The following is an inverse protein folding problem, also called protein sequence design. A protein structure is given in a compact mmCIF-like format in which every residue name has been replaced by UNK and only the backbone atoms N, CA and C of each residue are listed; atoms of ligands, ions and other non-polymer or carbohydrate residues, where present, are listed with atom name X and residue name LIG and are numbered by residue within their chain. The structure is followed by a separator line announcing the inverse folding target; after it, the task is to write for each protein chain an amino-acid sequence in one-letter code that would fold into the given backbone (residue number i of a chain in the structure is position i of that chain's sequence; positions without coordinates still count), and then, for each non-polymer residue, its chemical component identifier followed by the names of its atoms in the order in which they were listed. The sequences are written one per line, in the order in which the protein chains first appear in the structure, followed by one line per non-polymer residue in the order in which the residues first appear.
data_IF_248756560506
#
_entry.id   IF_248756560506
#
_cell.length_a   1.000
_cell.length_b   1.000
_cell.length_c   1.000
_cell.angle_alpha   90.00
_cell.angle_beta   90.00
_cell.angle_gamma   90.00
#
_symmetry.space_group_name_H-M   'P 1'
#
loop_
_entity.id
_entity.type
_entity.pdbx_description
1 polymer ?
#
# COMPACT_ATOMS: atom_id res chain seq x y z
N UNK A 1 24.98 19.47 0.39
CA UNK A 1 23.60 18.85 -0.30
C UNK A 1 23.57 18.81 -1.76
N UNK A 2 23.33 17.72 -2.51
CA UNK A 2 23.57 17.88 -3.95
C UNK A 2 22.55 19.21 -4.41
N UNK A 3 23.07 20.10 -5.58
CA UNK A 3 22.07 20.99 -6.28
C UNK A 3 21.00 20.22 -6.85
N UNK A 4 20.67 18.62 -7.24
CA UNK A 4 19.90 18.09 -7.87
C UNK A 4 18.66 17.45 -6.39
N UNK A 5 18.90 17.10 -5.52
CA UNK A 5 18.08 16.76 -4.19
C UNK A 5 17.65 17.63 -3.48
N UNK A 6 18.44 19.41 -3.85
CA UNK A 6 17.35 20.64 -3.53
C UNK A 6 16.49 20.86 -4.35
N UNK A 7 16.89 20.61 -5.94
CA UNK A 7 15.93 20.89 -6.81
C UNK A 7 14.53 19.85 -6.70
N UNK A 8 15.10 18.60 -6.46
CA UNK A 8 14.21 17.38 -6.49
C UNK A 8 13.49 18.06 -4.92
N UNK A 9 13.67 18.09 -4.12
CA UNK A 9 12.66 18.33 -3.02
C UNK A 9 11.83 19.80 -2.80
N UNK A 10 12.63 20.56 -3.39
CA UNK A 10 11.65 21.83 -3.68
C UNK A 10 10.92 21.67 -4.59
N UNK A 11 10.87 20.81 -6.15
CA UNK A 11 10.02 20.56 -6.97
C UNK A 11 8.60 19.85 -6.00
N UNK A 12 8.81 18.74 -5.39
CA UNK A 12 7.94 18.03 -4.29
C UNK A 12 7.05 19.01 -3.34
N UNK A 13 7.65 19.60 -2.70
CA UNK A 13 7.01 20.31 -2.08
C UNK A 13 6.15 21.54 -2.59
N UNK A 14 6.62 21.99 -3.91
CA UNK A 14 5.34 22.62 -4.87
C UNK A 14 4.33 21.90 -5.37
N UNK A 15 4.51 20.47 -5.70
CA UNK A 15 3.65 19.56 -6.02
C UNK A 15 2.73 19.15 -4.83
N UNK A 16 3.28 19.41 -3.64
CA UNK A 16 2.32 18.72 -2.48
C UNK A 16 1.77 20.28 -2.21
N UNK A 17 1.93 21.39 -2.53
CA UNK A 17 1.48 22.68 -2.36
C UNK A 17 0.39 22.60 -3.57
N UNK A 18 0.48 22.32 -4.71
CA UNK A 18 -0.65 22.02 -5.53
C UNK A 18 -1.36 21.20 -6.05
N UNK A 19 -1.15 19.93 -5.13
CA UNK A 19 -1.83 18.70 -5.16
C UNK A 19 -1.77 18.20 -6.74
N UNK A 20 -0.83 18.05 -7.40
CA UNK A 20 -0.41 17.74 -8.56
C UNK A 20 0.07 16.46 -8.24
N UNK A 21 -0.51 15.17 -8.67
CA UNK A 21 -0.31 13.55 -8.93
C UNK A 21 0.92 13.63 -9.44
N UNK A 22 1.79 12.83 -9.34
CA UNK A 22 2.62 11.81 -10.43
C UNK A 22 2.14 10.05 -10.14
N UNK A 23 2.97 9.33 -10.88
CA UNK A 23 2.77 7.88 -10.83
C UNK A 23 2.86 7.36 -9.52
N UNK A 24 3.84 8.03 -8.87
CA UNK A 24 4.31 7.16 -7.40
C UNK A 24 2.73 7.87 -6.71
N UNK A 25 2.50 8.75 -6.57
CA UNK A 25 1.41 9.77 -5.57
C UNK A 25 -0.05 9.60 -6.31
N UNK A 26 -0.79 9.14 -6.79
CA UNK A 26 -1.44 9.08 -7.82
C UNK A 26 -2.58 9.05 -6.81
N UNK A 27 -4.16 9.77 -6.86
CA UNK A 27 -4.96 9.96 -6.40
C UNK A 27 -6.18 8.42 -6.31
N UNK A 28 -5.92 7.84 -5.56
CA UNK A 28 -6.56 6.10 -4.71
C UNK A 28 -7.40 6.78 -4.51
N UNK A 29 -8.84 7.09 -5.59
CA UNK A 29 -10.25 7.47 -5.03
C UNK A 29 -10.95 6.25 -4.64
N UNK A 30 -11.85 5.80 -3.48
CA UNK A 30 -12.47 4.88 -2.83
C UNK A 30 -13.90 4.79 -3.97
N UNK A 31 -13.91 3.87 -4.30
CA UNK A 31 -15.00 3.06 -5.18
C UNK A 31 -16.36 3.09 -4.50
N UNK A 32 -17.37 3.57 -4.67
CA UNK A 32 -18.30 3.04 -3.80
C UNK A 32 -19.75 2.28 -5.17
N UNK A 33 -20.24 1.32 -4.82
CA UNK A 33 -21.37 0.55 -5.44
C UNK A 33 -20.60 -0.25 -6.55
N UNK A 34 -19.37 -0.98 -6.86
CA UNK A 34 -18.84 -2.10 -7.47
C UNK A 34 -18.88 -3.23 -6.96
N UNK A 35 -19.02 -4.21 -8.11
CA UNK A 35 -18.04 -5.63 -7.87
C UNK A 35 -16.82 -5.68 -6.99
N UNK A 36 -16.78 -6.08 -6.21
CA UNK A 36 -14.94 -5.78 -5.26
C UNK A 36 -14.64 -7.49 -6.04
N UNK A 37 -15.14 -8.03 -6.58
CA UNK A 37 -14.61 -8.81 -7.19
C UNK A 37 -14.22 -9.03 -8.36
N UNK A 38 -14.23 -7.58 -9.08
CA UNK A 38 -14.00 -7.32 -10.28
C UNK A 38 -13.23 -6.03 -10.10
N UNK A 39 -13.30 -5.29 -9.44
CA UNK A 39 -12.32 -4.01 -8.96
C UNK A 39 -11.77 -4.08 -7.49
N UNK A 40 -10.57 -3.13 -7.62
CA UNK A 40 -9.81 -2.99 -6.47
C UNK A 40 -10.65 -1.95 -5.93
N UNK A 41 -10.76 -2.21 -4.17
CA UNK A 41 -11.46 -1.22 -3.19
C UNK A 41 -11.30 0.33 -3.49
N UNK A 42 -9.71 0.69 -4.06
CA UNK A 42 -9.33 2.09 -4.75
C UNK A 42 -9.23 1.94 -5.83
N UNK A 43 -9.34 2.96 -6.49
CA UNK A 43 -9.09 3.31 -7.92
C UNK A 43 -7.68 3.40 -8.14
N UNK A 44 -7.18 2.38 -9.29
CA UNK A 44 -5.93 2.12 -9.05
C UNK A 44 -5.47 2.27 -11.02
N UNK A 45 -6.50 2.31 -11.81
CA UNK A 45 -6.32 2.83 -12.89
C UNK A 45 -5.20 3.66 -13.13
N UNK A 46 -4.85 4.97 -12.57
CA UNK A 46 -3.71 5.80 -12.94
C UNK A 46 -2.19 4.42 -12.80
N UNK A 47 -1.85 3.78 -11.62
CA UNK A 47 -0.95 2.64 -11.63
C UNK A 47 -0.99 1.80 -12.51
N UNK A 48 -2.17 1.77 -13.57
CA UNK A 48 -1.73 0.87 -14.96
C UNK A 48 -0.79 1.38 -16.18
N UNK A 49 -0.98 2.52 -15.66
CA UNK A 49 0.17 3.92 -16.78
C UNK A 49 1.59 3.81 -16.13
N UNK A 50 2.51 2.87 -16.21
CA UNK A 50 3.33 2.96 -16.04
C UNK A 50 4.66 3.79 -16.91
N UNK A 51 4.99 4.85 -16.37
CA UNK A 51 5.57 5.73 -17.60
C UNK A 51 7.22 5.55 -17.31
N UNK A 52 7.89 4.37 -16.69
CA UNK A 52 9.38 4.00 -16.48
C UNK A 52 9.84 2.51 -16.87
N UNK A 53 10.99 2.37 -17.27
CA UNK A 53 11.14 0.53 -17.73
C UNK A 53 10.15 -0.26 -17.26
N UNK A 54 9.81 -0.95 -18.23
CA UNK A 54 9.65 -2.61 -18.06
C UNK A 54 10.32 -3.38 -18.74
N UNK A 55 10.45 -4.21 -18.36
CA UNK A 55 11.20 -5.57 -18.77
C UNK A 55 10.62 -6.67 -18.54
N UNK A 56 10.58 -6.87 -19.83
CA UNK A 56 9.32 -8.08 -20.15
C UNK A 56 8.40 -8.21 -19.45
N UNK A 57 7.75 -6.67 -19.82
CA UNK A 57 6.18 -6.58 -19.20
C UNK A 57 6.48 -6.20 -17.32
N UNK A 58 7.26 -6.78 -16.97
CA UNK A 58 7.47 -6.04 -15.46
C UNK A 58 7.61 -4.79 -14.83
N UNK A 59 7.62 -3.89 -14.31
CA UNK A 59 8.37 -2.45 -13.67
C UNK A 59 9.14 -3.02 -13.18
N UNK A 60 10.40 -1.87 -13.22
CA UNK A 60 11.33 -1.84 -12.60
C UNK A 60 11.12 -0.24 -12.00
N UNK A 61 11.96 -0.41 -11.09
CA UNK A 61 12.33 1.07 -9.96
C UNK A 61 13.49 1.06 -10.21
N UNK A 62 14.13 2.43 -10.31
CA UNK A 62 15.76 2.75 -10.13
C UNK A 62 15.36 3.13 -8.91
N UNK A 63 16.46 2.21 -8.08
CA UNK A 63 16.44 2.55 -6.53
C UNK A 63 18.20 2.21 -6.40
N UNK A 64 18.86 3.66 -5.79
CA UNK A 64 20.11 3.66 -5.76
C UNK A 64 20.90 3.75 -7.03
N UNK A 65 20.46 4.15 -8.31
CA UNK A 65 20.80 4.15 -9.52
C UNK A 65 21.05 2.64 -10.05
N UNK A 66 20.18 1.83 -9.17
CA UNK A 66 20.13 0.30 -10.11
C UNK A 66 18.63 0.10 -10.20
N UNK A 67 18.51 -0.10 -11.09
CA UNK A 67 16.97 -0.63 -11.65
C UNK A 67 16.78 -2.52 -11.24
N UNK A 68 15.83 -2.57 -10.20
CA UNK A 68 15.52 -3.33 -9.76
C UNK A 68 13.56 -3.80 -9.70
N UNK A 69 13.70 -5.02 -9.48
CA UNK A 69 12.32 -5.48 -9.18
C UNK A 69 11.17 -4.82 -7.94
N UNK A 70 10.77 -4.58 -8.19
CA UNK A 70 9.92 -4.09 -6.40
C UNK A 70 8.56 -4.44 -5.98
N UNK A 71 8.02 -6.18 -5.19
CA UNK A 71 7.00 -6.65 -5.56
C UNK A 71 5.82 -5.36 -5.36
N UNK A 72 6.16 -4.59 -4.40
CA UNK A 72 4.91 -3.49 -4.29
C UNK A 72 4.47 -2.72 -5.61
N UNK A 73 5.57 -2.50 -6.40
CA UNK A 73 4.96 -1.68 -7.83
C UNK A 73 4.91 -2.26 -8.29
N UNK A 74 5.20 -3.65 -8.90
CA UNK A 74 4.73 -4.74 -9.90
C UNK A 74 3.02 -4.86 -9.59
N UNK A 75 3.14 -5.33 -8.24
CA UNK A 75 1.53 -5.14 -7.68
C UNK A 75 0.49 -4.54 -8.02
N UNK A 76 0.81 -2.90 -8.07
CA UNK A 76 0.24 -1.64 -7.87
C UNK A 76 -0.05 -1.82 -9.22
N UNK A 77 1.38 -2.13 -10.25
CA UNK A 77 0.65 -1.63 -11.66
C UNK A 77 -0.48 -3.15 -12.28
N UNK A 78 -0.30 -4.37 -11.40
CA UNK A 78 -1.01 -5.35 -12.15
C UNK A 78 -2.49 -4.88 -11.37
N UNK A 79 -3.14 -4.25 -10.26
CA UNK A 79 -3.79 -3.91 -10.23
C UNK A 79 -4.88 -3.06 -10.59
N UNK A 80 -3.83 -2.43 -11.51
CA UNK A 80 -4.04 -0.92 -12.28
C UNK A 80 -4.44 -1.16 -13.65
N UNK A 81 -3.62 -2.89 -14.07
CA UNK A 81 -3.91 -2.85 -15.39
C UNK A 81 -5.27 -3.61 -15.55
N UNK A 82 -5.49 -4.59 -14.30
CA UNK A 82 -7.10 -5.11 -13.77
C UNK A 82 -8.26 -3.92 -14.06
N UNK A 83 -7.87 -3.02 -13.13
CA UNK A 83 -8.79 -1.70 -13.64
C UNK A 83 -9.09 -0.88 -15.18
N UNK A 84 -8.32 -0.92 -15.42
CA UNK A 84 -7.97 -0.92 -16.80
C UNK A 84 -9.07 -1.50 -17.68
N UNK A 85 -8.35 -3.18 -17.52
CA UNK A 85 -9.28 -4.44 -18.23
C UNK A 85 -10.44 -4.43 -18.11
N UNK A 86 -10.68 -4.37 -16.91
CA UNK A 86 -12.36 -4.55 -16.46
C UNK A 86 -13.19 -3.35 -16.60
N UNK A 87 -13.07 -1.91 -16.93
CA UNK A 87 -13.73 -1.23 -17.60
C UNK A 87 -13.19 -0.76 -19.34
N UNK A 88 -12.15 -1.76 -20.09
CA UNK A 88 -12.35 -1.75 -21.56
C UNK A 88 -11.23 -3.21 -21.54
N UNK A 89 -12.52 -4.22 -22.20
CA UNK A 89 -11.34 -5.58 -22.41
C UNK A 89 -10.73 -4.79 -23.57
N UNK A 90 -9.32 -5.69 -23.88
CA UNK A 90 -7.86 -5.34 -24.57
C UNK A 90 -7.29 -6.44 -24.64
N UNK A 91 -6.73 -7.21 -25.70
CA UNK A 91 -5.26 -8.61 -26.03
C UNK A 91 -4.37 -7.32 -25.26
N UNK A 92 -4.41 -6.24 -25.06
CA UNK A 92 -3.11 -5.63 -24.61
C UNK A 92 -2.86 -5.59 -23.57
N UNK A 93 -3.58 -5.35 -22.80
CA UNK A 93 -4.27 -5.15 -21.40
C UNK A 93 -3.99 -6.51 -20.52
N UNK A 94 -4.64 -7.98 -21.28
CA UNK A 94 -4.87 -9.44 -20.98
C UNK A 94 -3.75 -9.37 -21.12
N UNK A 95 -2.63 -9.56 -22.35
CA UNK A 95 -0.89 -10.00 -21.98
C UNK A 95 -0.23 -9.36 -20.99
N UNK A 96 -0.53 -7.90 -21.13
CA UNK A 96 0.22 -7.50 -19.54
C UNK A 96 0.09 -8.01 -18.35
N UNK A 97 -1.34 -8.07 -17.95
CA UNK A 97 -2.23 -9.01 -16.95
C UNK A 97 -1.28 -10.35 -16.76
N UNK A 98 -1.65 -11.08 -17.93
CA UNK A 98 -0.69 -12.27 -17.57
C UNK A 98 0.87 -12.47 -17.73
N UNK A 99 1.53 -11.23 -18.31
CA UNK A 99 2.81 -10.70 -17.64
C UNK A 99 3.07 -11.51 -16.46
N UNK A 100 1.99 -9.89 -15.49
CA UNK A 100 3.00 -9.55 -13.89
C UNK A 100 1.74 -11.08 -13.10
N UNK A 101 0.83 -12.16 -13.94
CA UNK A 101 0.72 -13.13 -13.24
C UNK A 101 1.51 -14.18 -13.63
N UNK A 102 2.16 -14.65 -14.57
CA UNK A 102 3.54 -15.22 -14.26
C UNK A 102 4.41 -15.09 -13.39
N UNK A 103 4.99 -13.86 -13.34
CA UNK A 103 6.21 -12.87 -12.22
C UNK A 103 5.50 -13.22 -10.88
N UNK A 104 4.06 -13.26 -11.04
CA UNK A 104 3.41 -13.67 -8.97
C UNK A 104 3.89 -15.00 -8.98
N UNK A 105 3.47 -15.46 -9.91
CA UNK A 105 3.28 -17.27 -9.41
C UNK A 105 4.61 -17.95 -9.43
N UNK A 106 5.95 -17.13 -10.46
CA UNK A 106 7.18 -17.47 -10.44
C UNK A 106 8.21 -17.32 -9.05
N UNK A 107 7.43 -16.05 -8.45
CA UNK A 107 8.13 -15.77 -7.43
C UNK A 107 7.83 -15.32 -6.28
N UNK A 108 6.60 -16.59 -6.44
CA UNK A 108 6.12 -16.96 -4.59
C UNK A 108 6.96 -17.89 -4.22
N UNK A 109 7.65 -17.89 -3.01
CA UNK A 109 8.50 -18.56 -2.72
C UNK A 109 7.59 -19.93 -1.83
N UNK A 110 8.72 -20.72 -1.52
CA UNK A 110 7.66 -21.98 -1.01
C UNK A 110 6.74 -22.00 0.52
N UNK A 111 7.13 -20.91 1.26
CA UNK A 111 6.73 -20.24 2.43
C UNK A 111 5.60 -19.61 2.25
N UNK A 112 5.00 -19.15 0.49
CA UNK A 112 4.38 -18.23 0.46
C UNK A 112 4.89 -16.47 0.15
N UNK A 113 5.95 -16.41 0.43
CA UNK A 113 6.59 -14.95 0.19
C UNK A 113 7.08 -14.48 -1.26
N UNK A 114 6.84 -13.22 -1.17
CA UNK A 114 7.35 -12.73 -2.35
C UNK A 114 8.45 -11.67 -1.51
N UNK A 115 9.64 -11.89 -1.93
CA UNK A 115 11.07 -11.27 -0.56
C UNK A 115 11.40 -10.26 -2.10
N UNK A 116 11.81 -8.95 -1.38
CA UNK A 116 12.97 -8.11 -2.04
C UNK A 116 14.56 -8.86 -2.15
N UNK A 117 14.91 -9.01 -2.76
CA UNK A 117 16.55 -9.46 -2.35
C UNK A 117 16.97 -8.19 -2.37
N UNK A 118 16.96 -6.34 -2.23
CA UNK A 118 18.20 -5.72 -1.93
C UNK A 118 17.81 -5.28 -0.11
N UNK A 119 18.57 -4.52 0.06
CA UNK A 119 18.69 -3.58 1.69
C UNK A 119 18.19 -2.50 1.22
N UNK A 120 17.35 -1.94 2.55
CA UNK A 120 17.09 -0.33 2.42
C UNK A 120 17.74 0.11 3.97
N UNK A 121 18.62 0.97 3.56
CA UNK A 121 19.17 1.33 4.73
C UNK A 121 18.62 2.34 5.90
N UNK A 122 18.00 3.25 5.23
CA UNK A 122 17.35 3.96 6.10
C UNK A 122 16.30 3.18 6.73
N UNK A 123 15.71 2.37 6.65
CA UNK A 123 15.32 1.33 7.26
C UNK A 123 15.42 -0.07 8.25
N UNK A 124 16.65 0.13 8.04
CA UNK A 124 17.36 -1.08 8.61
C UNK A 124 17.15 -2.47 7.87
N UNK A 125 16.58 -2.74 6.90
CA UNK A 125 15.94 -3.92 6.37
C UNK A 125 17.01 -4.89 5.35
N UNK A 126 17.23 -5.76 5.91
CA UNK A 126 18.09 -6.72 5.40
C UNK A 126 17.40 -7.33 4.23
N UNK A 127 18.50 -7.77 3.07
CA UNK A 127 17.86 -8.50 2.04
C UNK A 127 17.42 -9.55 2.29
N UNK A 128 15.96 -9.86 1.26
CA UNK A 128 15.14 -10.61 1.70
C UNK A 128 14.05 -10.53 2.50
N UNK A 129 14.33 -8.79 2.81
CA UNK A 129 12.86 -8.98 3.02
C UNK A 129 11.50 -8.86 2.58
N UNK A 130 10.19 -8.63 3.68
CA UNK A 130 8.86 -9.19 3.03
C UNK A 130 8.18 -7.66 3.39
N UNK A 131 7.23 -7.35 2.96
CA UNK A 131 5.43 -6.85 3.57
C UNK A 131 4.82 -6.89 3.45
N UNK A 132 3.71 -7.14 4.69
CA UNK A 132 2.39 -7.68 4.53
C UNK A 132 1.45 -6.97 3.48
N UNK A 133 1.74 -5.62 3.42
CA UNK A 133 1.24 -4.62 2.20
C UNK A 133 1.30 -5.16 0.62
N UNK A 134 2.80 -5.72 0.36
CA UNK A 134 2.93 -6.44 -0.79
C UNK A 134 2.11 -7.80 -0.92
N UNK A 135 2.09 -8.89 0.09
CA UNK A 135 1.14 -10.31 0.18
C UNK A 135 -0.31 -9.31 0.11
N UNK A 136 -0.61 -8.39 0.72
CA UNK A 136 -2.16 -8.46 0.32
C UNK A 136 -2.49 -7.96 -0.77
N UNK A 137 -1.78 -6.99 -1.85
CA UNK A 137 -1.72 -6.70 -2.99
C UNK A 137 -1.82 -8.04 -3.98
N UNK A 138 -0.38 -9.11 -3.88
CA UNK A 138 -0.58 -10.17 -4.29
C UNK A 138 -2.26 -10.85 -4.38
N UNK A 139 -2.21 -10.92 -2.92
CA UNK A 139 -3.72 -11.58 -2.55
C UNK A 139 -4.95 -10.79 -4.10
N UNK A 140 -4.93 -9.74 -3.29
CA UNK A 140 -5.71 -9.03 -4.19
C UNK A 140 -5.92 -9.36 -5.87
N UNK A 141 -4.51 -9.23 -6.42
CA UNK A 141 -4.52 -9.14 -7.46
C UNK A 141 -4.73 -10.59 -8.30
N UNK A 142 -4.04 -11.97 -7.14
CA UNK A 142 -4.24 -13.05 -7.81
C UNK A 142 -6.11 -13.45 -7.54
N UNK A 143 -6.69 -12.94 -7.07
CA UNK A 143 -8.00 -12.97 -6.42
C UNK A 143 -8.65 -12.56 -7.55
N UNK A 144 -8.57 -11.46 -8.39
CA UNK A 144 -8.96 -10.67 -9.39
C UNK A 144 -8.66 -11.44 -10.97
N UNK A 145 -7.71 -11.81 -10.90
CA UNK A 145 -6.95 -12.97 -12.03
C UNK A 145 -8.08 -13.78 -12.30
N UNK A 146 -8.14 -14.63 -11.23
CA UNK A 146 -9.15 -15.43 -10.86
C UNK A 146 -10.73 -15.04 -11.47
N UNK A 147 -11.30 -14.09 -11.04
CA UNK A 147 -12.87 -13.55 -11.36
C UNK A 147 -12.89 -13.46 -12.98
N UNK A 148 -11.57 -12.73 -13.36
CA UNK A 148 -11.56 -11.97 -14.67
C UNK A 148 -11.20 -13.60 -15.81
N UNK A 149 -10.89 -14.69 -15.06
CA UNK A 149 -10.64 -15.79 -15.81
C UNK A 149 -9.41 -16.22 -16.95
N UNK A 150 -8.15 -15.24 -15.96
CA UNK A 150 -7.23 -15.45 -15.84
C UNK A 150 -6.43 -16.88 -15.23
N UNK A 151 -7.12 -17.25 -14.40
CA UNK A 151 -6.50 -18.46 -13.42
C UNK A 151 -7.49 -19.62 -12.98
N UNK A 152 -6.95 -20.72 -12.89
CA UNK A 152 -8.07 -21.87 -12.19
C UNK A 152 -8.51 -21.08 -11.33
N UNK A 153 -9.24 -22.10 -10.32
CA UNK A 153 -9.72 -22.12 -9.05
C UNK A 153 -8.44 -22.42 -8.18
N UNK A 154 -7.87 -23.70 -8.39
CA UNK A 154 -7.04 -24.72 -7.10
C UNK A 154 -5.91 -23.86 -7.16
N UNK A 155 -5.72 -23.44 -8.28
CA UNK A 155 -3.99 -22.36 -8.44
C UNK A 155 -3.85 -21.06 -7.70
N UNK A 156 -5.78 -20.40 -7.95
CA UNK A 156 -5.35 -19.11 -6.85
C UNK A 156 -5.73 -19.73 -5.78
N UNK A 157 -6.59 -20.55 -5.40
CA UNK A 157 -6.28 -20.45 -4.03
C UNK A 157 -5.29 -21.03 -3.14
N UNK A 158 -4.30 -21.98 -3.82
CA UNK A 158 -2.95 -22.14 -3.70
C UNK A 158 -2.33 -20.59 -3.14
N UNK A 159 -1.78 -20.23 -4.17
CA UNK A 159 -1.09 -19.25 -4.49
C UNK A 159 -1.89 -18.47 -2.90
N UNK A 160 -3.14 -17.96 -3.05
CA UNK A 160 -3.45 -16.89 -1.88
C UNK A 160 -3.33 -17.51 -0.63
N UNK A 161 -3.48 -18.50 -0.55
CA UNK A 161 -3.68 -19.33 0.57
C UNK A 161 -2.38 -19.60 1.23
N UNK A 162 -1.09 -19.36 0.53
CA UNK A 162 0.09 -19.79 0.86
C UNK A 162 0.55 -18.24 1.37
N UNK A 163 0.26 -17.19 0.49
CA UNK A 163 0.39 -15.75 0.62
C UNK A 163 -0.34 -15.41 1.77
N UNK A 164 -1.22 -15.49 2.23
CA UNK A 164 -2.17 -15.09 3.60
C UNK A 164 -1.47 -15.90 4.69
N UNK A 165 -0.98 -17.33 4.77
CA UNK A 165 -0.38 -17.88 6.00
C UNK A 165 1.07 -17.21 6.16
N UNK A 166 1.55 -16.72 5.11
CA UNK A 166 3.31 -16.02 5.47
C UNK A 166 3.04 -14.61 6.12
N UNK A 167 1.55 -13.97 5.49
CA UNK A 167 1.33 -12.77 6.01
C UNK A 167 0.76 -12.84 7.67
N UNK A 168 0.38 -13.79 7.86
CA UNK A 168 0.05 -14.30 9.78
C UNK A 168 1.57 -14.76 10.48
N UNK A 169 2.71 -14.98 9.81
CA UNK A 169 3.51 -15.26 10.50
C UNK A 169 3.97 -13.93 11.40
N UNK A 170 4.79 -14.52 12.83
CA UNK A 170 5.84 -13.09 13.53
C UNK A 170 6.54 -12.10 12.56
N UNK A 171 6.88 -12.55 11.60
CA UNK A 171 7.65 -11.70 10.03
C UNK A 171 6.85 -10.57 10.12
N UNK A 172 5.65 -10.29 10.31
CA UNK A 172 5.06 -9.69 9.42
C UNK A 172 3.58 -9.31 10.06
N UNK A 173 3.25 -10.14 11.23
CA UNK A 173 1.66 -9.89 12.47
C UNK A 173 2.72 -9.69 13.45
N UNK A 174 2.62 -8.87 13.81
CA UNK A 174 3.30 -8.20 15.21
C UNK A 174 1.93 -7.91 16.41
N UNK A 175 1.96 -8.77 17.32
CA UNK A 175 0.97 -8.42 18.33
C UNK A 175 1.15 -7.04 19.43
N UNK A 176 0.30 -6.14 19.24
CA UNK A 176 0.06 -5.10 19.91
C UNK A 176 -0.76 -5.07 21.40
N UNK A 177 -0.59 -3.93 21.99
CA UNK A 177 -1.52 -3.46 22.73
C UNK A 177 -3.30 -3.30 22.06
N UNK A 178 -3.14 -3.41 20.51
CA UNK A 178 -4.39 -2.89 19.75
C UNK A 178 -4.78 -4.48 19.00
N UNK A 179 -4.09 -5.19 19.92
CA UNK A 179 -3.57 -6.65 18.50
C UNK A 179 -3.21 -6.56 17.87
N UNK A 180 -3.32 -7.76 16.55
CA UNK A 180 -2.38 -8.20 15.76
C UNK A 180 -2.21 -7.17 14.33
N UNK A 181 -1.15 -6.87 14.16
CA UNK A 181 -0.88 -5.58 13.14
C UNK A 181 -0.16 -6.18 12.29
N UNK A 182 -0.42 -6.34 10.78
CA UNK A 182 0.24 -6.45 9.55
C UNK A 182 0.94 -5.20 9.05
N UNK A 183 2.31 -5.83 8.89
CA UNK A 183 3.63 -4.64 9.10
C UNK A 183 3.66 -4.49 7.76
N UNK A 184 4.01 -2.96 7.06
CA UNK A 184 4.29 -2.71 5.86
C UNK A 184 5.47 -3.29 5.30
N UNK A 185 6.24 -3.28 6.77
CA UNK A 185 7.69 -3.33 6.54
C UNK A 185 8.49 -4.75 7.75
N UNK A 186 8.75 -5.39 7.20
CA UNK A 186 8.84 -6.72 8.07
C UNK A 186 10.11 -6.86 8.78
N UNK A 187 9.59 -7.40 10.30
CA UNK A 187 11.29 -6.36 11.11
C UNK A 187 11.44 -5.16 11.77
N UNK A 188 10.32 -4.43 11.25
CA UNK A 188 9.92 -2.88 11.78
C UNK A 188 9.36 -2.68 12.94
N UNK A 189 9.58 -1.66 14.05
CA UNK A 189 8.49 -1.93 15.09
C UNK A 189 7.62 -0.51 14.36
N UNK A 190 7.21 -0.22 13.11
CA UNK A 190 6.57 0.81 12.68
C UNK A 190 5.38 0.83 12.13
N UNK A 191 4.18 0.60 12.95
CA UNK A 191 3.41 0.41 12.14
C UNK A 191 2.57 1.40 11.06
N UNK A 192 2.71 1.09 9.64
CA UNK A 192 2.49 1.96 8.65
C UNK A 192 0.87 1.92 8.03
N UNK A 193 0.18 2.87 8.49
CA UNK A 193 -1.45 2.79 8.46
C UNK A 193 -2.08 2.01 6.72
N UNK A 194 -1.32 3.01 5.56
CA UNK A 194 -1.61 2.53 4.22
C UNK A 194 -1.26 1.24 4.34
N UNK A 195 0.16 0.59 4.64
CA UNK A 195 0.61 -0.62 4.19
C UNK A 195 -0.85 -1.26 5.40
N UNK A 196 -0.91 -1.23 6.67
CA UNK A 196 -1.44 -2.07 7.02
C UNK A 196 -3.06 -2.29 6.13
N UNK A 197 -3.56 -1.34 6.08
CA UNK A 197 -4.92 -1.70 5.59
C UNK A 197 -4.90 -1.82 4.02
N UNK A 198 -3.97 -2.17 3.23
CA UNK A 198 -3.64 -2.72 2.22
C UNK A 198 -3.80 -4.20 2.20
N UNK A 199 -2.70 -4.57 3.48
CA UNK A 199 -2.85 -5.82 3.85
C UNK A 199 -3.89 -6.26 4.20
N UNK A 200 -5.04 -5.80 4.81
CA UNK A 200 -6.48 -5.93 5.20
C UNK A 200 -7.32 -5.76 4.14
N UNK A 201 -7.05 -5.21 2.72
CA UNK A 201 -7.68 -5.51 1.41
C UNK A 201 -7.38 -6.87 0.99
N UNK A 202 -6.33 -7.21 1.13
CA UNK A 202 -6.25 -8.60 0.64
C UNK A 202 -6.51 -9.80 1.95
N UNK A 203 -6.69 -9.70 2.95
CA UNK A 203 -7.42 -10.44 4.09
C UNK A 203 -8.53 -10.34 3.56
N UNK A 204 -9.51 -9.29 3.27
CA UNK A 204 -10.94 -9.39 2.72
C UNK A 204 -10.90 -10.26 1.54
N UNK A 205 -9.93 -10.29 0.58
CA UNK A 205 -10.66 -10.57 -0.58
C UNK A 205 -10.23 -12.35 -0.36
N UNK A 206 -9.26 -13.02 0.59
CA UNK A 206 -9.27 -14.06 0.69
C UNK A 206 -10.78 -14.13 1.75
N UNK A 207 -10.78 -13.93 2.46
CA UNK A 207 -11.98 -13.96 3.46
C UNK A 207 -13.36 -13.99 2.65
N UNK A 208 -13.42 -13.24 1.41
CA UNK A 208 -14.66 -13.83 0.05
C UNK A 208 -14.13 -14.80 -0.60
N UNK A 209 -12.99 -14.96 -0.91
CA UNK A 209 -12.75 -16.55 -1.31
C UNK A 209 -13.22 -17.86 -1.42
N UNK A 210 -12.51 -17.63 0.30
CA UNK A 210 -13.27 -19.19 1.19
C UNK A 210 -14.91 -18.55 1.80
N UNK A 211 -15.40 -17.55 1.43
CA UNK A 211 -16.76 -17.06 2.04
C UNK A 211 -16.44 -17.06 3.85
N UNK A 212 -15.56 -17.02 4.53
CA UNK A 212 -15.34 -16.57 5.71
C UNK A 212 -14.50 -15.30 6.13
N UNK A 213 -14.92 -14.41 6.98
CA UNK A 213 -14.86 -13.08 7.23
C UNK A 213 -14.34 -12.83 8.64
N UNK A 214 -14.59 -13.89 9.60
CA UNK A 214 -14.02 -14.10 10.44
C UNK A 214 -12.75 -12.96 11.10
N UNK A 215 -11.30 -13.87 10.07
CA UNK A 215 -10.48 -12.95 9.91
C UNK A 215 -10.59 -11.60 10.11
N UNK A 216 -11.19 -11.24 8.74
CA UNK A 216 -11.32 -10.10 8.59
C UNK A 216 -11.80 -8.89 9.53
N UNK A 217 -12.48 -9.12 10.05
CA UNK A 217 -13.20 -8.91 11.30
C UNK A 217 -12.51 -8.79 12.69
N UNK A 218 -11.72 -9.58 12.72
CA UNK A 218 -10.70 -9.60 13.88
C UNK A 218 -10.01 -8.17 13.51
N UNK A 219 -9.13 -8.32 12.67
CA UNK A 219 -8.07 -7.20 12.30
C UNK A 219 -8.85 -6.06 12.25
N UNK A 220 -10.42 -5.89 11.18
CA UNK A 220 -11.12 -4.53 12.11
C UNK A 220 -11.54 -4.01 13.17
N UNK A 221 -11.42 -4.78 13.94
CA UNK A 221 -11.16 -4.37 15.29
C UNK A 221 -9.84 -3.78 15.80
N UNK A 222 -9.13 -4.12 15.83
CA UNK A 222 -7.78 -3.60 15.83
C UNK A 222 -7.45 -2.58 15.17
N UNK A 223 -7.56 -2.45 13.94
CA UNK A 223 -7.58 -0.76 12.53
C UNK A 223 -8.63 -0.05 13.81
N UNK A 224 -9.43 -0.43 14.45
CA UNK A 224 -10.17 0.49 15.06
C UNK A 224 -10.02 1.17 16.35
N UNK A 225 -9.24 0.39 17.30
CA UNK A 225 -8.44 0.78 18.01
C UNK A 225 -7.22 1.57 17.57
N UNK A 226 -6.34 0.96 17.01
CA UNK A 226 -5.27 2.01 16.46
C UNK A 226 -5.26 2.76 15.87
N UNK A 227 -6.44 2.92 15.16
CA UNK A 227 -6.39 4.27 14.70
C UNK A 227 -6.27 5.63 15.25
N UNK A 228 -7.02 5.04 16.45
CA UNK A 228 -6.97 6.23 17.39
C UNK A 228 -5.59 7.40 17.42
N UNK A 229 -4.52 6.30 17.58
CA UNK A 229 -2.86 6.74 17.55
C UNK A 229 -2.43 7.23 16.03
N UNK A 230 -2.67 7.48 15.04
CA UNK A 230 -2.24 8.29 14.22
C UNK A 230 -3.21 9.16 13.88
N UNK A 231 -3.51 9.99 15.23
CA UNK A 231 -4.26 11.13 14.67
C UNK A 231 -3.46 12.60 15.46
N UNK A 232 -2.91 13.22 14.36
CA UNK A 232 -2.31 14.69 14.74
C UNK A 232 -3.21 15.89 14.20
N UNK A 233 -3.43 16.52 15.46
CA UNK A 233 -4.37 17.50 15.83
C UNK A 233 -5.89 16.95 15.69
N UNK A 234 -6.13 15.79 15.36
CA UNK A 234 -7.53 15.56 15.36
C UNK A 234 -7.86 15.35 13.46
N UNK A 235 -7.40 16.45 12.70
CA UNK A 235 -7.60 16.91 11.62
C UNK A 235 -6.39 16.43 10.37
N UNK A 236 -5.82 15.84 11.17
CA UNK A 236 -4.29 15.69 10.12
C UNK A 236 -4.06 14.27 10.75
N UNK A 237 -3.40 13.28 10.02
CA UNK A 237 -2.94 12.06 10.24
C UNK A 237 -1.32 11.86 10.14
N UNK A 238 -0.94 11.25 11.22
CA UNK A 238 0.40 10.49 11.26
C UNK A 238 0.27 9.20 10.09
N UNK A 239 1.34 9.29 9.40
CA UNK A 239 1.82 7.98 8.75
C UNK A 239 1.79 6.99 9.61
N UNK A 240 2.66 6.67 10.38
CA UNK A 240 3.11 5.48 11.10
C UNK A 240 2.62 5.69 12.56
N UNK A 241 2.51 4.67 13.65
CA UNK A 241 2.45 5.16 14.90
C UNK A 241 3.57 5.10 15.79
N UNK A 242 4.73 6.16 15.10
CA UNK A 242 6.28 6.41 15.78
C UNK A 242 6.13 8.17 15.62
N UNK A 243 4.28 8.13 14.87
CA UNK A 243 4.53 9.86 15.02
C UNK A 243 5.05 10.68 13.58
N UNK A 244 5.43 10.24 12.44
CA UNK A 244 5.70 10.65 11.24
C UNK A 244 4.41 11.41 10.75
N UNK A 245 5.10 12.05 10.27
CA UNK A 245 3.80 13.69 9.78
C UNK A 245 3.46 12.84 8.32
N UNK A 246 2.08 12.47 7.85
CA UNK A 246 1.61 12.12 6.74
C UNK A 246 1.89 13.19 5.92
N UNK A 247 2.29 12.83 4.56
CA UNK A 247 2.38 14.30 3.47
C UNK A 247 0.67 14.45 3.06
N UNK A 248 0.62 15.70 2.49
CA UNK A 248 -0.74 16.36 1.31
C UNK A 248 -1.23 14.47 0.79
N UNK A 249 -0.38 13.73 0.30
CA UNK A 249 -0.62 12.85 -0.59
C UNK A 249 -1.49 11.47 0.46
N UNK A 250 -0.32 10.95 1.40
CA UNK A 250 -0.71 10.32 2.30
C UNK A 250 -2.28 10.13 2.90
N UNK A 251 -2.01 11.61 3.25
CA UNK A 251 -3.51 11.97 4.27
C UNK A 251 -4.22 12.03 3.21
N UNK A 252 -4.51 12.55 1.94
CA UNK A 252 -5.81 12.22 1.37
C UNK A 252 -5.93 10.70 0.83
N UNK A 253 -4.99 9.71 1.01
CA UNK A 253 -4.93 8.25 1.14
C UNK A 253 -5.94 7.95 2.05
N UNK A 254 -5.17 8.41 3.10
CA UNK A 254 -6.03 7.42 4.44
C UNK A 254 -7.34 8.31 4.55
N UNK A 255 -7.61 8.61 3.85
CA UNK A 255 -8.62 9.50 4.16
C UNK A 255 -9.90 8.73 3.11
N UNK A 256 -9.10 8.45 1.61
CA UNK A 256 -9.84 7.23 1.14
C UNK A 256 -10.25 5.77 1.97
N UNK A 257 -9.08 5.70 2.77
CA UNK A 257 -9.31 4.23 2.70
C UNK A 257 -9.75 4.38 4.29
N UNK A 258 -10.37 5.51 4.88
CA UNK A 258 -11.08 5.47 5.94
C UNK A 258 -12.60 5.31 5.74
N UNK A 259 -12.91 6.15 4.21
CA UNK A 259 -14.17 5.87 4.04
C UNK A 259 -14.54 4.81 3.13
N UNK A 260 -13.39 4.26 2.77
CA UNK A 260 -13.64 2.97 2.29
C UNK A 260 -13.88 1.64 3.11
N UNK A 261 -12.86 1.51 4.26
CA UNK A 261 -13.11 0.78 5.58
C UNK A 261 -14.67 1.28 6.13
N UNK A 262 -15.52 2.15 6.17
CA UNK A 262 -16.43 2.64 6.80
C UNK A 262 -17.46 1.67 5.61
N UNK A 263 -17.26 2.02 4.56
CA UNK A 263 -18.42 1.24 3.53
C UNK A 263 -18.59 -0.34 3.63
N UNK A 264 -17.36 -0.83 3.79
CA UNK A 264 -17.47 -2.27 4.28
C UNK A 264 -17.36 -2.83 5.20
N UNK A 265 -17.76 -2.21 5.97
CA UNK A 265 -17.78 -2.60 7.79
C UNK A 265 -18.94 -2.16 8.67
N UNK A 266 -19.39 -1.26 8.16
CA UNK A 266 -20.74 -0.45 8.66
C UNK A 266 -20.09 0.38 9.97
N UNK A 267 -18.55 0.52 10.16
CA UNK A 267 -18.37 0.76 11.46
C UNK A 267 -18.28 2.66 11.50
N UNK A 268 -19.14 2.95 12.21
CA UNK A 268 -18.94 4.78 12.36
C UNK A 268 -17.85 5.43 12.73
N UNK A 269 -16.95 4.67 13.41
CA UNK A 269 -15.98 4.78 13.98
C UNK A 269 -14.66 5.66 12.31
N UNK A 270 -14.83 4.62 11.35
CA UNK A 270 -14.10 5.01 10.19
C UNK A 270 -14.51 6.31 9.72
N UNK A 271 -15.78 6.31 9.21
CA UNK A 271 -16.44 7.67 8.58
C UNK A 271 -16.21 8.92 9.84
N UNK A 272 -16.31 8.84 10.97
CA UNK A 272 -15.77 9.93 12.23
C UNK A 272 -14.32 10.56 11.51
N UNK A 273 -13.35 9.73 11.74
CA UNK A 273 -12.03 9.61 11.47
C UNK A 273 -12.25 10.33 9.89
N UNK A 274 -12.54 9.92 9.39
CA UNK A 274 -12.71 10.37 7.58
C UNK A 274 -13.07 12.07 7.10
N UNK A 275 -14.22 11.83 7.76
CA UNK A 275 -14.76 13.38 8.56
C UNK A 275 -14.02 14.70 8.82
N UNK A 276 -13.07 13.89 9.89
CA UNK A 276 -12.23 15.11 10.74
C UNK A 276 -10.93 15.34 10.34
N UNK A 277 -10.63 14.43 9.40
CA UNK A 277 -9.44 14.31 8.55
C UNK A 277 -9.57 15.59 7.39
N UNK A 278 -10.54 15.24 6.54
CA UNK A 278 -10.98 15.93 5.62
C UNK A 278 -11.34 17.74 5.85
N UNK A 279 -11.28 18.14 7.25
CA UNK A 279 -11.31 19.20 7.57
C UNK A 279 -9.29 19.66 7.31
N UNK A 280 -8.26 18.83 7.64
CA UNK A 280 -7.33 19.26 7.67
C UNK A 280 -6.38 19.91 5.85
N UNK A 281 -7.82 19.31 4.81
CA UNK A 281 -7.00 19.68 3.58
C UNK A 281 -7.62 21.27 3.43
N UNK A 282 -8.53 21.71 3.96
CA UNK A 282 -8.81 22.99 3.78
C UNK A 282 -7.90 23.92 4.49
N UNK A 283 -6.87 23.33 5.36
CA UNK A 283 -5.75 23.93 5.82
C UNK A 283 -4.21 23.25 6.01
N UNK A 284 -4.16 22.72 4.52
CA UNK A 284 -2.90 21.68 4.27
C UNK A 284 -1.36 22.13 4.69
N UNK A 285 -1.21 23.56 4.54
CA UNK A 285 -0.06 24.52 4.60
C UNK A 285 0.39 24.27 5.67
N UNK A 286 0.00 24.62 6.77
CA UNK A 286 0.72 24.30 8.05
C UNK A 286 1.33 22.25 8.33
N UNK A 287 0.82 21.82 7.82
CA UNK A 287 1.13 20.54 8.04
C UNK A 287 1.98 20.49 7.23
N UNK A 288 2.25 20.61 6.02
CA UNK A 288 2.98 20.64 4.52
C UNK A 288 4.66 20.95 5.65
N UNK A 289 4.24 22.29 5.80
CA UNK A 289 5.50 22.88 6.31
C UNK A 289 5.83 21.92 7.75
N UNK A 290 5.08 21.93 8.78
CA UNK A 290 5.34 20.46 10.13
C UNK A 290 5.91 19.88 9.17
N UNK A 291 5.69 18.81 8.45
CA UNK A 291 6.23 17.87 7.76
C UNK A 291 7.90 17.53 7.55
N UNK A 292 7.44 18.98 6.57
CA UNK A 292 8.99 19.08 6.10
C UNK A 292 10.30 19.42 6.92
N UNK A 293 9.53 20.05 8.18
CA UNK A 293 10.99 20.25 9.46
C UNK A 293 10.81 19.21 10.12
N UNK A 294 9.85 18.34 9.94
CA UNK A 294 9.87 16.74 11.03
C UNK A 294 11.27 16.11 10.11
N UNK A 295 11.37 16.23 8.50
CA UNK A 295 11.86 15.67 7.88
C UNK A 295 13.46 15.90 7.95
N UNK A 296 13.47 17.35 7.99
CA UNK A 296 14.62 17.94 8.41
C UNK A 296 16.00 18.11 9.83
N UNK A 297 14.66 17.55 10.71
CA UNK A 297 15.20 17.42 12.07
C UNK A 297 15.24 16.27 12.34
N UNK A 298 14.76 15.06 11.31
CA UNK A 298 15.15 13.53 11.63
C UNK A 298 17.06 13.55 10.56
N UNK A 299 16.72 13.99 9.58
CA UNK A 299 17.48 14.22 8.81
C UNK A 299 19.40 14.39 9.61
N UNK A 300 19.24 15.10 10.33
CA UNK A 300 19.98 16.22 11.31
C UNK A 300 20.63 15.18 12.67
N UNK A 301 19.57 14.87 13.03
CA UNK A 301 19.88 13.93 13.90
C UNK A 301 20.50 12.23 13.71
N UNK A 302 20.34 11.98 12.53
CA UNK A 302 20.92 10.86 12.35
C UNK A 302 22.66 10.91 11.60
N UNK A 303 22.60 12.39 11.17
CA UNK A 303 24.33 12.86 11.18
C UNK A 303 24.68 13.31 12.37
N UNK A 304 24.20 14.09 13.24
CA UNK A 304 24.63 13.86 14.31
C UNK A 304 25.24 12.60 14.99
N UNK A 305 24.28 11.07 14.86
CA UNK A 305 24.68 10.06 16.13
C UNK A 305 26.11 9.31 15.15
N UNK A 306 26.61 9.87 13.75
CA UNK A 306 27.59 9.40 12.67
C UNK A 306 29.00 10.49 13.01
N UNK A 307 29.02 11.08 13.94
CA UNK A 307 30.31 11.68 14.41
C UNK A 307 31.04 11.63 15.08
#
# INVERSE_FOLDING_TARGET
MNKDKLIYSFNRLLDEILDRPDYWHPRLKFRQDISYREYYYLDFSAKGNYPYELKDGIPLVEMNNVSREFSITILNYGLGLIDLYTNKHSDLLAKRIESILSWVLENQEKDGAWRNYYEVDFLGLKSGWTSAMGQGLAISFVYRCYNHGFLYYDVAYSVIDKAKSYMLTEDLNVLTDSGYVLQEFGGTSENVLNGFIFALYGIRDYCSFINDMSLFKQYVSTLKILSSKYNYFKIWSYYNTNKAISSSFYHQLHIEMMNSMFFLTSEKAFFSIAKRWELGKWIKLPFIVLKSTQKLINHNSITTLSS
#
